data_IF_367670926304
#
_entry.id   IF_367670926304
#
_cell.length_a   1.000
_cell.length_b   1.000
_cell.length_c   1.000
_cell.angle_alpha   90.00
_cell.angle_beta   90.00
_cell.angle_gamma   90.00
#
_symmetry.space_group_name_H-M   'P 1'
#
loop_
_entity.id
_entity.type
_entity.pdbx_description
1 polymer ?
#
# COMPACT_ATOMS: atom_id res chain seq x y z
N UNK A 1 -4.58 -3.49 1.71
CA UNK A 1 -4.18 -2.29 1.70
C UNK A 1 -4.89 -0.84 2.39
N UNK A 2 -5.71 -0.31 1.87
CA UNK A 2 -6.07 0.77 2.32
C UNK A 2 -6.73 0.79 3.73
N UNK A 3 -7.34 -0.25 4.44
CA UNK A 3 -7.96 -0.50 5.58
C UNK A 3 -6.48 0.35 6.42
N UNK A 4 -5.21 -0.38 6.39
CA UNK A 4 -4.36 0.11 7.19
C UNK A 4 -3.65 1.07 7.09
N UNK A 5 -4.16 1.98 6.09
CA UNK A 5 -3.34 3.06 5.64
C UNK A 5 -4.28 4.16 6.36
N UNK A 6 -5.62 3.55 7.15
CA UNK A 6 -6.67 4.63 8.14
C UNK A 6 -7.26 5.04 6.66
N UNK A 7 -8.20 4.74 5.52
CA UNK A 7 -8.58 5.39 4.81
C UNK A 7 -10.14 5.39 5.18
N UNK A 8 -11.00 6.09 4.82
CA UNK A 8 -12.50 6.49 5.62
C UNK A 8 -12.94 5.83 4.55
N UNK A 9 -14.03 4.78 4.84
CA UNK A 9 -15.06 4.40 3.92
C UNK A 9 -15.15 4.68 3.03
N UNK A 10 -15.99 5.76 2.73
CA UNK A 10 -16.60 6.52 1.90
C UNK A 10 -15.45 6.99 0.74
N UNK A 11 -13.92 6.94 1.09
CA UNK A 11 -13.00 7.14 0.59
C UNK A 11 -12.59 5.34 -0.38
N UNK A 12 -13.28 4.66 -0.08
CA UNK A 12 -12.16 3.27 -0.29
C UNK A 12 -12.37 3.68 -2.19
N UNK A 13 -11.90 2.74 -2.78
CA UNK A 13 -12.38 2.62 -4.52
C UNK A 13 -13.39 1.97 -4.57
N UNK A 14 -14.50 2.26 -5.82
CA UNK A 14 -15.58 1.92 -5.96
C UNK A 14 -15.51 0.34 -6.30
N UNK A 15 -15.84 -0.98 -6.12
CA UNK A 15 -15.64 -2.22 -6.17
C UNK A 15 -16.32 -2.56 -7.54
N UNK A 16 -17.21 -1.96 -8.02
CA UNK A 16 -17.65 -2.20 -9.09
C UNK A 16 -17.15 -1.49 -10.51
N UNK A 17 -16.12 -0.51 -10.18
CA UNK A 17 -15.54 0.65 -10.91
C UNK A 17 -14.41 0.01 -11.65
N UNK A 18 -14.36 0.66 -12.50
CA UNK A 18 -12.90 0.10 -13.84
C UNK A 18 -11.85 0.51 -13.17
N UNK A 19 -10.77 -0.54 -13.27
CA UNK A 19 -9.83 0.11 -13.07
C UNK A 19 -8.73 0.89 -13.76
N UNK A 20 -8.22 1.98 -13.40
CA UNK A 20 -7.24 3.02 -14.59
C UNK A 20 -6.76 1.55 -15.36
N UNK A 21 -6.05 2.24 -16.60
CA UNK A 21 -4.92 1.93 -17.65
C UNK A 21 -3.48 1.19 -17.30
N UNK A 22 -3.40 1.66 -15.91
CA UNK A 22 -2.02 1.43 -15.13
C UNK A 22 -2.50 0.23 -14.20
N UNK A 23 -3.52 0.11 -14.18
CA UNK A 23 -3.84 -1.60 -13.26
C UNK A 23 -4.16 -0.75 -11.64
N UNK A 24 -4.06 0.26 -11.59
CA UNK A 24 -4.40 1.36 -10.22
C UNK A 24 -6.01 0.76 -10.08
N UNK A 25 -6.85 0.78 -8.48
CA UNK A 25 -7.85 0.92 -8.34
C UNK A 25 -8.58 1.91 -8.92
N UNK A 26 -10.10 1.31 -8.70
CA UNK A 26 -10.78 2.34 -9.56
C UNK A 26 -10.59 3.92 -8.63
N UNK A 27 -11.10 5.06 -8.82
CA UNK A 27 -11.09 6.34 -7.98
C UNK A 27 -12.32 5.80 -7.01
N UNK A 28 -12.04 7.02 -6.09
CA UNK A 28 -13.43 6.92 -4.94
C UNK A 28 -14.49 6.91 -5.97
N UNK A 29 -15.74 6.95 -5.14
CA UNK A 29 -17.05 7.47 -5.31
C UNK A 29 -16.75 9.09 -5.11
N UNK A 30 -17.47 9.86 -6.18
CA UNK A 30 -17.70 11.51 -5.82
C UNK A 30 -18.36 11.63 -4.85
N UNK A 31 -18.86 12.35 -3.99
CA UNK A 31 -19.71 13.01 -2.96
C UNK A 31 -19.53 14.07 -3.38
N UNK A 32 -21.38 14.76 -2.88
CA UNK A 32 -21.98 15.86 -3.36
C UNK A 32 -22.20 16.32 -2.13
N UNK A 33 -21.37 17.67 -2.15
CA UNK A 33 -21.37 18.64 -0.87
C UNK A 33 -21.00 19.89 -1.96
N UNK A 34 -21.29 21.06 -0.97
CA UNK A 34 -21.58 22.35 -0.87
C UNK A 34 -21.71 23.27 -2.28
N UNK A 35 -23.21 22.22 -2.49
CA UNK A 35 -24.05 22.65 -3.68
C UNK A 35 -25.32 23.09 -2.88
N UNK A 36 -26.12 24.10 -3.52
CA UNK A 36 -27.12 24.47 -3.26
C UNK A 36 -28.26 23.10 -2.88
N UNK A 37 -27.74 22.29 -3.20
CA UNK A 37 -28.82 20.68 -3.57
C UNK A 37 -28.60 20.02 -1.93
N UNK A 38 -27.52 20.06 -2.26
CA UNK A 38 -26.06 19.42 -0.87
C UNK A 38 -25.76 20.40 -0.12
N UNK A 39 -26.00 21.37 0.96
CA UNK A 39 -24.61 22.01 1.23
C UNK A 39 -24.29 21.81 2.85
N UNK A 40 -24.68 20.80 2.49
CA UNK A 40 -23.91 20.07 4.02
C UNK A 40 -23.12 19.07 3.84
N UNK A 41 -21.90 18.74 4.82
CA UNK A 41 -20.83 17.11 4.11
C UNK A 41 -21.59 16.38 3.76
N UNK A 42 -21.38 15.96 2.84
CA UNK A 42 -21.92 14.63 2.62
C UNK A 42 -21.38 13.36 3.25
N UNK A 43 -20.73 13.20 4.34
CA UNK A 43 -19.98 12.31 5.11
C UNK A 43 -19.86 13.39 6.26
N UNK A 44 -21.28 13.45 7.26
CA UNK A 44 -21.39 13.97 8.43
C UNK A 44 -19.44 13.41 9.30
N UNK A 45 -18.81 14.43 10.04
CA UNK A 45 -18.60 14.08 11.46
C UNK A 45 -19.12 12.81 12.00
N UNK A 46 -18.32 11.97 12.44
CA UNK A 46 -18.90 10.96 13.19
C UNK A 46 -19.46 9.74 12.73
N UNK A 47 -19.97 10.12 11.12
CA UNK A 47 -20.55 9.02 10.72
C UNK A 47 -19.57 7.55 10.82
N UNK A 48 -20.22 6.63 10.06
CA UNK A 48 -19.57 5.42 10.28
C UNK A 48 -18.70 5.48 8.87
N UNK A 49 -19.07 6.14 7.85
CA UNK A 49 -18.47 6.54 6.69
C UNK A 49 -16.99 7.10 6.58
N UNK A 50 -17.24 8.20 7.84
CA UNK A 50 -16.07 9.22 7.95
C UNK A 50 -14.94 8.09 9.05
N UNK A 51 -15.30 6.53 9.13
CA UNK A 51 -13.90 6.29 9.90
C UNK A 51 -13.80 4.95 8.51
N UNK A 52 -12.59 4.32 9.03
CA UNK A 52 -11.91 3.34 8.56
C UNK A 52 -12.83 1.70 8.47
N UNK A 53 -13.21 1.01 7.45
CA UNK A 53 -14.21 0.06 7.73
C UNK A 53 -13.48 -0.96 7.98
N UNK A 54 -14.31 -1.64 9.03
CA UNK A 54 -14.16 -3.31 9.50
C UNK A 54 -13.61 -4.09 8.53
N UNK A 55 -12.79 -5.46 8.77
CA UNK A 55 -12.99 -6.49 7.54
C UNK A 55 -14.57 -7.05 7.21
N UNK A 56 -15.50 -7.01 7.60
CA UNK A 56 -16.55 -7.51 7.52
C UNK A 56 -17.84 -6.12 6.73
N UNK A 57 -16.84 -4.93 6.76
CA UNK A 57 -17.91 -3.78 6.28
C UNK A 57 -17.25 -3.23 5.01
N UNK A 58 -16.18 -3.87 4.40
CA UNK A 58 -15.43 -3.34 3.44
C UNK A 58 -16.01 -3.60 2.11
N UNK A 59 -16.04 -2.46 1.23
CA UNK A 59 -16.89 -2.27 0.20
C UNK A 59 -16.70 -3.43 -0.66
N UNK A 60 -17.48 -4.29 -1.00
CA UNK A 60 -18.06 -5.28 -2.19
C UNK A 60 -18.65 -5.04 -2.93
N UNK A 61 -18.45 -5.66 -4.46
CA UNK A 61 -19.23 -5.63 -5.43
C UNK A 61 -20.94 -5.84 -5.21
N UNK A 62 -21.22 -6.19 -4.52
CA UNK A 62 -22.68 -6.18 -3.83
C UNK A 62 -23.31 -5.09 -2.81
N UNK A 63 -22.01 -4.84 -1.88
CA UNK A 63 -22.26 -4.20 -1.05
C UNK A 63 -21.61 -2.88 -1.09
N UNK A 64 -21.60 -1.94 -2.14
CA UNK A 64 -20.34 -1.07 -2.42
C UNK A 64 -20.13 0.79 -1.80
N UNK A 65 -21.48 0.51 -0.86
CA UNK A 65 -21.10 1.35 0.17
C UNK A 65 -21.88 0.73 1.90
N UNK A 66 -21.18 0.00 2.42
CA UNK A 66 -21.53 -0.71 3.65
C UNK A 66 -22.30 0.41 4.84
N UNK A 67 -21.28 1.47 5.07
CA UNK A 67 -20.81 2.06 6.12
C UNK A 67 -22.35 2.95 6.20
N UNK A 68 -22.98 3.36 4.92
CA UNK A 68 -24.19 3.91 5.31
C UNK A 68 -25.48 3.04 5.63
N UNK A 69 -25.40 1.99 5.57
CA UNK A 69 -26.77 1.38 6.51
C UNK A 69 -26.50 1.16 8.01
N UNK A 70 -24.76 1.62 8.64
CA UNK A 70 -24.40 1.54 9.76
C UNK A 70 -25.45 2.41 10.93
N UNK A 71 -25.28 2.56 12.15
CA UNK A 71 -26.05 3.31 12.65
C UNK A 71 -24.62 3.79 13.67
N UNK A 72 -24.00 3.08 13.91
CA UNK A 72 -22.85 3.55 14.61
C UNK A 72 -21.19 3.42 14.45
N UNK A 73 -20.91 3.80 14.41
CA UNK A 73 -19.41 4.14 14.60
C UNK A 73 -18.28 3.54 15.23
N UNK A 74 -17.17 3.16 14.98
CA UNK A 74 -16.27 2.53 15.95
C UNK A 74 -16.09 2.98 17.28
N UNK A 75 -16.55 4.08 17.67
CA UNK A 75 -16.22 4.87 18.97
C UNK A 75 -17.74 4.90 19.92
N UNK A 76 -18.48 4.21 19.23
CA UNK A 76 -20.03 4.10 19.81
C UNK A 76 -21.27 4.93 19.27
N UNK A 77 -22.32 4.90 19.62
CA UNK A 77 -23.58 6.00 18.66
C UNK A 77 -22.83 7.72 19.11
N UNK A 78 -22.42 8.19 18.07
CA UNK A 78 -22.68 9.56 17.68
C UNK A 78 -23.06 10.39 18.46
N UNK A 79 -22.58 11.44 19.51
CA UNK A 79 -23.39 12.40 19.59
C UNK A 79 -24.47 13.02 19.38
N UNK A 80 -25.43 13.09 19.38
CA UNK A 80 -26.93 13.49 18.28
C UNK A 80 -27.25 12.37 17.36
N UNK A 81 -27.04 10.83 17.70
CA UNK A 81 -27.42 9.97 16.51
C UNK A 81 -26.56 9.99 15.30
N UNK A 82 -27.16 8.51 14.78
CA UNK A 82 -26.38 8.38 13.28
C UNK A 82 -26.54 9.97 12.50
N UNK A 83 -25.34 10.60 12.01
CA UNK A 83 -25.41 11.42 11.42
C UNK A 83 -26.60 11.46 10.13
N UNK A 84 -26.63 12.34 9.58
CA UNK A 84 -27.43 12.44 8.24
C UNK A 84 -27.17 11.81 7.13
N UNK A 85 -28.32 11.79 6.09
CA UNK A 85 -27.79 11.02 4.84
C UNK A 85 -26.27 10.84 3.94
N UNK A 86 -26.05 9.99 4.00
CA UNK A 86 -24.47 10.05 3.30
C UNK A 86 -24.71 10.19 1.18
N UNK A 87 -23.94 11.16 1.47
CA UNK A 87 -24.02 11.75 -0.35
C UNK A 87 -23.02 11.10 -1.04
N UNK A 88 -23.19 9.92 -0.66
CA UNK A 88 -21.97 9.63 -1.37
C UNK A 88 -22.13 9.01 -2.99
N UNK A 89 -21.87 8.83 -3.97
CA UNK A 89 -22.39 8.47 -4.98
C UNK A 89 -21.64 7.01 -5.73
N UNK A 90 -21.86 6.03 -4.96
CA UNK A 90 -21.26 5.15 -5.12
C UNK A 90 -21.91 3.96 -6.61
N UNK A 91 -21.27 3.53 -7.12
CA UNK A 91 -22.13 2.01 -8.36
C UNK A 91 -23.13 1.60 -7.43
N UNK A 92 -24.24 0.84 -8.18
CA UNK A 92 -25.08 0.39 -7.84
C UNK A 92 -24.76 -1.18 -7.25
N UNK A 93 -25.27 -1.81 -6.62
CA UNK A 93 -24.94 -3.01 -6.15
C UNK A 93 -24.53 -3.92 -7.38
N UNK A 94 -23.67 -4.93 -7.16
CA UNK A 94 -23.76 -6.20 -7.66
C UNK A 94 -23.22 -7.29 -7.60
N UNK A 95 -24.25 -8.53 -6.92
CA UNK A 95 -23.48 -9.81 -6.48
C UNK A 95 -23.39 -10.44 -7.33
N UNK A 96 -23.37 -10.07 -8.48
CA UNK A 96 -23.05 -11.05 -9.54
C UNK A 96 -21.23 -10.63 -9.80
N UNK A 97 -20.38 -9.42 -9.36
CA UNK A 97 -19.32 -8.76 -9.38
C UNK A 97 -18.36 -9.18 -9.17
N UNK A 98 -16.99 -9.30 -9.85
CA UNK A 98 -15.94 -9.66 -9.61
C UNK A 98 -15.80 -9.41 -8.37
N UNK A 99 -15.49 -10.62 -7.64
CA UNK A 99 -14.30 -10.18 -5.96
C UNK A 99 -13.11 -9.11 -6.69
N UNK A 100 -12.26 -9.04 -5.52
CA UNK A 100 -10.95 -7.81 -5.85
C UNK A 100 -10.64 -9.01 -6.37
N UNK A 101 -9.29 -8.95 -7.76
CA UNK A 101 -8.57 -9.75 -8.03
C UNK A 101 -7.22 -8.88 -8.23
N UNK A 102 -6.59 -10.37 -8.15
CA UNK A 102 -4.86 -9.74 -8.11
C UNK A 102 -4.09 -8.36 -8.81
N UNK A 103 -3.18 -7.77 -8.13
CA UNK A 103 -2.49 -6.01 -8.73
C UNK A 103 -1.94 -6.96 -10.23
N UNK A 104 -1.24 -5.71 -10.40
CA UNK A 104 0.20 -6.00 -11.09
C UNK A 104 1.15 -6.75 -10.20
N UNK A 105 2.23 -7.65 -10.93
CA UNK A 105 2.76 -8.52 -10.17
C UNK A 105 3.95 -7.52 -9.95
N UNK A 106 4.31 -6.45 -10.77
CA UNK A 106 5.49 -6.26 -10.69
C UNK A 106 6.08 -5.19 -9.82
N UNK A 107 4.41 -4.68 -9.10
CA UNK A 107 4.11 -3.63 -8.17
C UNK A 107 4.32 -4.01 -6.68
N UNK A 108 3.95 -5.74 -6.57
CA UNK A 108 4.91 -6.22 -5.71
C UNK A 108 6.11 -6.65 -5.22
N UNK A 109 6.76 -7.51 -3.93
CA UNK A 109 7.86 -7.90 -3.68
C UNK A 109 8.33 -9.11 -4.99
N UNK A 110 9.28 -9.14 -5.45
CA UNK A 110 9.50 -10.23 -6.17
C UNK A 110 9.04 -11.52 -5.68
N UNK A 111 8.26 -12.07 -6.60
CA UNK A 111 8.21 -13.46 -5.99
C UNK A 111 7.04 -13.78 -5.13
N UNK A 112 6.52 -12.60 -4.83
CA UNK A 112 4.91 -12.95 -4.01
C UNK A 112 3.92 -12.31 -4.94
N UNK A 113 3.27 -13.08 -4.59
CA UNK A 113 1.87 -12.79 -5.06
C UNK A 113 1.27 -11.17 -4.96
N UNK A 114 0.59 -10.48 -5.97
CA UNK A 114 0.69 -9.24 -6.17
C UNK A 114 -0.50 -9.01 -4.80
N UNK A 115 -1.13 -8.22 -3.96
CA UNK A 115 -2.09 -7.94 -3.36
C UNK A 115 -3.09 -8.01 -4.05
N UNK A 116 -4.30 -8.09 -3.62
CA UNK A 116 -5.76 -8.21 -4.35
C UNK A 116 -6.33 -6.39 -4.52
N UNK A 117 -6.82 -6.49 -5.37
CA UNK A 117 -7.44 -4.79 -6.20
C UNK A 117 -8.39 -5.11 -6.47
N UNK A 118 -9.60 -3.71 -5.86
CA UNK A 118 -10.92 -3.71 -6.02
C UNK A 118 -10.99 -3.19 -7.48
N UNK A 119 -11.99 -3.59 -8.47
CA UNK A 119 -12.63 -3.52 -9.59
C UNK A 119 -12.29 -3.87 -10.81
N UNK A 120 -13.05 -3.74 -11.92
CA UNK A 120 -12.89 -4.49 -13.06
C UNK A 120 -11.64 -4.04 -13.71
N UNK A 121 -10.47 -5.35 -13.48
CA UNK A 121 -9.50 -5.23 -14.57
C UNK A 121 -9.59 -5.02 -15.95
N UNK A 122 -8.80 -4.22 -16.48
CA UNK A 122 -8.45 -3.52 -17.85
C UNK A 122 -7.02 -4.35 -18.51
N UNK A 123 -7.08 -4.07 -19.75
CA UNK A 123 -5.70 -4.68 -20.10
C UNK A 123 -4.79 -3.71 -19.82
N UNK A 124 -3.51 -4.42 -20.16
CA UNK A 124 -2.73 -3.37 -19.56
C UNK A 124 -1.29 -2.86 -20.70
N UNK A 125 -0.90 -2.41 -21.01
CA UNK A 125 -0.23 -2.17 -22.33
C UNK A 125 1.33 -2.40 -21.86
N UNK A 126 2.01 -2.44 -23.03
CA UNK A 126 3.28 -2.80 -22.58
C UNK A 126 4.27 -1.59 -22.31
N UNK A 127 5.01 -1.94 -21.13
CA UNK A 127 5.99 -1.02 -20.98
C UNK A 127 6.79 0.02 -21.97
N UNK A 128 7.48 0.56 -21.93
CA UNK A 128 8.54 1.25 -22.52
C UNK A 128 9.39 0.31 -22.80
N UNK A 129 10.26 0.52 -24.13
CA UNK A 129 11.67 -0.29 -23.81
C UNK A 129 12.49 -0.22 -22.79
N UNK A 130 13.06 -0.95 -22.15
CA UNK A 130 13.70 -1.47 -20.86
C UNK A 130 12.90 -1.29 -19.30
N UNK A 131 11.91 -0.75 -19.59
CA UNK A 131 10.74 -1.35 -18.35
C UNK A 131 10.85 -2.46 -18.33
N UNK A 132 10.84 -2.93 -16.35
CA UNK A 132 10.62 -3.80 -16.14
C UNK A 132 9.24 -4.77 -16.28
N UNK A 133 9.26 -6.19 -16.89
CA UNK A 133 8.19 -7.32 -17.27
C UNK A 133 8.02 -7.99 -16.79
N UNK A 134 7.08 -8.82 -16.06
CA UNK A 134 6.60 -9.63 -15.53
C UNK A 134 5.18 -10.16 -16.54
N UNK A 135 5.53 -11.69 -16.98
CA UNK A 135 4.42 -12.15 -17.90
C UNK A 135 2.79 -12.19 -17.06
N UNK A 136 2.05 -11.67 -17.53
CA UNK A 136 0.72 -11.57 -17.11
C UNK A 136 0.03 -12.69 -17.29
N UNK A 137 0.51 -13.96 -17.91
CA UNK A 137 -0.05 -15.26 -18.24
C UNK A 137 -0.84 -15.63 -16.54
N UNK A 138 -1.35 -16.79 -16.81
CA UNK A 138 -1.77 -17.85 -15.45
C UNK A 138 -0.96 -18.34 -15.00
N UNK A 139 -0.37 -18.44 -13.86
CA UNK A 139 0.97 -18.55 -12.86
C UNK A 139 1.17 -20.13 -13.62
N UNK A 140 2.39 -20.12 -14.19
CA UNK A 140 3.31 -21.56 -14.36
C UNK A 140 3.36 -22.49 -12.97
N UNK A 141 3.12 -23.94 -13.19
CA UNK A 141 3.59 -24.74 -12.10
C UNK A 141 4.33 -24.11 -11.23
N UNK A 142 4.14 -23.85 -9.90
CA UNK A 142 4.88 -23.20 -8.57
C UNK A 142 6.51 -24.09 -9.19
N UNK A 143 7.65 -23.41 -9.02
CA UNK A 143 9.15 -24.07 -9.65
C UNK A 143 9.25 -24.86 -8.36
N UNK A 144 9.94 -25.66 -8.05
CA UNK A 144 9.95 -26.87 -7.04
C UNK A 144 11.03 -25.74 -5.83
N UNK A 145 10.92 -26.00 -4.81
CA UNK A 145 11.25 -25.34 -4.05
C UNK A 145 13.18 -25.33 -4.12
N UNK A 146 13.67 -24.04 -4.21
CA UNK A 146 14.84 -24.15 -5.04
C UNK A 146 15.91 -24.68 -3.89
N UNK A 147 16.11 -26.17 -3.53
CA UNK A 147 17.21 -26.32 -2.96
C UNK A 147 18.53 -25.47 -2.89
N UNK A 148 18.86 -25.22 -1.40
CA UNK A 148 19.46 -24.35 -1.00
C UNK A 148 20.55 -24.51 -1.95
N UNK A 149 21.74 -23.90 -2.51
CA UNK A 149 22.64 -23.95 -3.16
C UNK A 149 23.86 -24.53 -2.32
N UNK A 150 24.56 -25.63 -2.11
CA UNK A 150 25.66 -25.93 -1.49
C UNK A 150 26.24 -25.11 -1.08
N UNK A 151 26.86 -24.92 0.71
CA UNK A 151 27.27 -24.02 0.82
C UNK A 151 29.04 -23.65 0.42
N UNK A 152 29.18 -22.47 0.10
CA UNK A 152 30.31 -22.20 -0.45
C UNK A 152 31.14 -22.70 -0.03
N UNK A 153 32.72 -23.07 -0.55
CA UNK A 153 33.88 -23.59 0.08
C UNK A 153 34.71 -22.46 0.95
N UNK A 154 34.78 -22.96 2.06
CA UNK A 154 35.09 -21.55 2.75
C UNK A 154 36.51 -20.72 1.88
N UNK A 155 36.60 -19.55 2.31
CA UNK A 155 37.61 -18.77 1.53
C UNK A 155 39.08 -18.68 2.25
N UNK A 156 40.15 -18.70 0.98
CA UNK A 156 41.32 -18.63 1.25
C UNK A 156 41.63 -18.07 2.86
N UNK A 157 42.53 -18.23 3.70
CA UNK A 157 43.10 -17.26 4.87
C UNK A 157 43.51 -16.02 4.23
N UNK A 158 43.49 -14.81 4.74
CA UNK A 158 43.49 -13.32 4.31
C UNK A 158 45.48 -13.32 4.35
N UNK A 159 45.87 -13.07 3.30
CA UNK A 159 47.60 -12.13 3.32
C UNK A 159 47.71 -11.73 4.90
N UNK A 160 48.69 -12.07 5.44
CA UNK A 160 49.32 -10.92 6.24
C UNK A 160 49.15 -9.35 5.96
N UNK A 161 48.34 -8.50 6.95
CA UNK A 161 48.45 -7.30 6.05
C UNK A 161 50.59 -6.78 6.57
N UNK A 162 50.62 -5.58 6.14
CA UNK A 162 51.34 -4.69 6.16
C UNK A 162 51.77 -4.39 7.93
N UNK A 163 52.35 -4.57 8.76
CA UNK A 163 52.51 -4.53 10.06
C UNK A 163 52.73 -2.94 10.11
N UNK A 164 52.44 -2.25 11.43
CA UNK A 164 52.45 -1.22 12.13
C UNK A 164 53.39 -0.53 11.62
N UNK A 165 54.22 0.29 10.63
CA UNK A 165 55.00 1.53 10.47
C UNK A 165 54.62 2.82 11.24
N UNK A 166 55.03 2.82 12.48
CA UNK A 166 54.90 3.98 13.48
C UNK A 166 55.82 5.17 12.71
N UNK A 167 55.51 5.95 12.40
CA UNK A 167 56.57 6.92 12.29
C UNK A 167 57.73 7.55 13.71
N UNK A 168 58.64 7.52 13.80
CA UNK A 168 59.88 7.94 14.55
C UNK A 168 59.37 8.99 15.68
N UNK A 169 59.24 9.23 17.01
CA UNK A 169 58.98 10.52 17.79
C UNK A 169 59.99 11.65 17.67
N UNK A 170 59.60 12.43 17.26
CA UNK A 170 60.53 13.87 17.44
C UNK A 170 60.69 14.57 18.54
N UNK A 171 61.14 13.68 19.42
CA UNK A 171 61.89 14.44 21.13
C UNK A 171 63.18 13.91 21.38
N UNK A 172 64.39 15.08 21.15
CA UNK A 172 65.67 14.19 21.65
C UNK A 172 65.31 14.47 23.24
N UNK A 173 66.04 13.59 24.38
CA UNK A 173 65.95 13.35 25.63
C UNK A 173 67.42 14.87 26.24
N UNK A 174 66.18 15.85 26.92
CA UNK A 174 66.46 16.35 27.36
C UNK A 174 66.33 18.18 27.00
N UNK A 175 65.54 18.60 27.91
CA UNK A 175 65.16 20.32 27.27
C UNK A 175 63.69 20.42 27.49
N UNK A 176 63.63 21.26 28.79
CA UNK A 176 62.52 21.94 29.08
C UNK A 176 61.75 22.49 28.02
N UNK A 177 60.42 22.96 28.17
CA UNK A 177 60.00 24.45 28.15
C UNK A 177 60.17 24.66 26.99
N UNK A 178 58.56 25.08 26.39
CA UNK A 178 58.34 25.99 25.32
C UNK A 178 57.11 26.28 24.99
N UNK A 179 55.84 27.15 25.68
CA UNK A 179 54.49 27.32 25.11
C UNK A 179 54.74 28.12 23.99
N UNK A 180 53.82 29.05 23.26
CA UNK A 180 53.33 29.97 22.55
C UNK A 180 54.06 30.01 20.68
N UNK A 181 53.25 30.03 20.39
CA UNK A 181 52.67 30.91 19.36
C UNK A 181 51.59 30.79 18.87
#
# INVERSE_FOLDING_TARGET
>A
FWRSAGLPAFRFPDPNGTRFANGAPPAAPPVLEGTPDHPEPAVPPGSPCSYTPTPETLPRPGNPLPCASLEQGPFGPAPGGSPGPVDVVTSAPNPNGLPPTPGIPIAGRPGEMPPDVPGTPVPIAPGPPGARSESLGPPGPTPPPATLAPPLPPAPPAPPGPGPQLPAPFITPGGTGGSNQ
#
